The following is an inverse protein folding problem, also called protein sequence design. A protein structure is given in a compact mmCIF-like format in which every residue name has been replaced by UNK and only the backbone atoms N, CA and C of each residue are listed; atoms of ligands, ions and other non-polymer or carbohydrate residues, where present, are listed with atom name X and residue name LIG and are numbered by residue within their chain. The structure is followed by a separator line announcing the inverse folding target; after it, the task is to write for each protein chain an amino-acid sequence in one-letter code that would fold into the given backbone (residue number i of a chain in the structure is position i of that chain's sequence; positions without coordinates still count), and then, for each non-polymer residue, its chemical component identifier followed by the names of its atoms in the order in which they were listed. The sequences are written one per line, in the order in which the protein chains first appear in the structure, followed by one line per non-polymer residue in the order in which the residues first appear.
data_IF_137292486762
#
_entry.id   IF_137292486762
#
_cell.length_a   1.000
_cell.length_b   1.000
_cell.length_c   1.000
_cell.angle_alpha   90.00
_cell.angle_beta   90.00
_cell.angle_gamma   90.00
#
_symmetry.space_group_name_H-M   'P 1'
#
loop_
_entity.id
_entity.type
_entity.pdbx_description
1 polymer ?
#
# COMPACT_ATOMS: atom_id res chain seq x y z
N UNK A 1 -10.00 -16.78 -21.24
CA UNK A 1 -10.95 -15.48 -20.39
C UNK A 1 -10.28 -14.42 -21.17
N UNK A 2 -11.02 -13.32 -20.63
CA UNK A 2 -10.19 -11.81 -21.03
C UNK A 2 -10.06 -11.13 -19.43
N UNK A 3 -8.48 -10.62 -19.20
CA UNK A 3 -8.16 -10.15 -17.99
C UNK A 3 -7.51 -8.56 -18.93
N UNK A 4 -8.60 -7.40 -18.15
CA UNK A 4 -7.90 -6.53 -17.78
C UNK A 4 -6.71 -6.24 -16.76
N UNK A 5 -5.73 -5.50 -16.50
CA UNK A 5 -4.77 -5.14 -15.62
C UNK A 5 -4.36 -3.69 -15.80
N UNK A 6 -5.55 -2.81 -14.77
CA UNK A 6 -5.54 -1.42 -14.89
C UNK A 6 -4.19 -1.05 -14.02
N UNK A 7 -3.46 0.43 -14.64
CA UNK A 7 -2.18 0.59 -14.30
C UNK A 7 -1.18 -0.10 -14.74
N UNK A 8 -1.26 -1.10 -16.05
CA UNK A 8 -0.54 -2.02 -16.34
C UNK A 8 1.14 -1.68 -16.58
N UNK A 9 1.64 -0.01 -16.56
CA UNK A 9 2.29 0.60 -16.72
C UNK A 9 3.31 0.79 -15.31
N UNK A 10 3.01 0.87 -14.35
CA UNK A 10 3.20 0.96 -12.89
C UNK A 10 4.05 -0.52 -12.43
N UNK A 11 4.89 -0.09 -11.42
CA UNK A 11 5.72 -1.34 -11.10
C UNK A 11 5.17 -2.76 -10.56
N UNK A 12 3.76 -2.35 -9.94
CA UNK A 12 2.45 -3.45 -9.60
C UNK A 12 1.99 -4.26 -10.35
N UNK A 13 1.78 -3.06 -11.36
CA UNK A 13 0.82 -3.74 -13.03
C UNK A 13 1.82 -4.50 -13.50
N UNK A 14 3.03 -4.31 -14.23
CA UNK A 14 3.79 -4.96 -14.72
C UNK A 14 4.20 -6.39 -13.81
N UNK A 15 4.15 -6.05 -12.39
CA UNK A 15 4.18 -7.23 -11.98
C UNK A 15 3.26 -8.26 -11.87
N UNK A 16 1.83 -7.81 -12.28
CA UNK A 16 0.90 -8.87 -12.31
C UNK A 16 0.69 -9.35 -13.49
N UNK A 17 1.21 -8.86 -14.63
CA UNK A 17 1.56 -9.27 -15.89
C UNK A 17 2.60 -10.36 -15.83
N UNK A 18 3.74 -10.19 -15.33
CA UNK A 18 4.40 -11.26 -15.08
C UNK A 18 4.23 -12.64 -14.34
N UNK A 19 3.50 -12.48 -12.95
CA UNK A 19 2.85 -13.29 -12.48
C UNK A 19 1.41 -14.55 -13.11
N UNK A 20 1.07 -13.23 -13.91
CA UNK A 20 -0.03 -14.23 -14.30
C UNK A 20 0.59 -14.98 -15.73
N UNK A 21 1.39 -15.03 -16.46
CA UNK A 21 1.83 -15.69 -17.13
C UNK A 21 3.00 -16.86 -16.14
N UNK A 22 3.59 -16.55 -15.18
CA UNK A 22 4.47 -17.24 -14.07
C UNK A 22 3.48 -18.37 -13.61
N UNK A 23 2.25 -17.95 -13.73
CA UNK A 23 1.27 -18.80 -13.16
C UNK A 23 0.28 -19.87 -14.48
N UNK A 24 0.51 -19.17 -15.32
CA UNK A 24 -0.09 -19.74 -16.40
C UNK A 24 -1.15 -19.68 -16.17
N UNK A 25 -1.90 -18.34 -15.89
CA UNK A 25 -3.15 -17.90 -15.49
C UNK A 25 -3.77 -18.31 -16.79
N UNK A 26 -5.29 -18.80 -16.71
CA UNK A 26 -5.81 -19.03 -18.45
C UNK A 26 -6.88 -17.83 -19.41
N UNK A 27 -5.41 -17.30 -19.40
CA UNK A 27 -6.13 -15.95 -20.38
C UNK A 27 -6.00 -15.91 -21.78
N UNK A 28 -7.37 -15.95 -22.36
CA UNK A 28 -7.08 -15.72 -23.81
C UNK A 28 -6.94 -14.40 -24.39
N UNK A 29 -6.85 -13.32 -24.11
CA UNK A 29 -6.65 -11.91 -24.10
C UNK A 29 -6.38 -11.00 -22.85
N UNK A 30 -4.83 -10.78 -22.86
CA UNK A 30 -4.71 -9.70 -21.65
C UNK A 30 -4.86 -8.23 -22.33
N UNK A 31 -5.73 -7.46 -21.81
CA UNK A 31 -5.70 -5.71 -22.71
C UNK A 31 -5.01 -5.28 -21.08
N UNK A 32 -4.05 -4.93 -21.20
CA UNK A 32 -3.04 -3.70 -20.44
C UNK A 32 -3.42 -2.38 -20.41
N UNK A 33 -4.30 -1.71 -19.39
CA UNK A 33 -4.68 -0.36 -19.08
C UNK A 33 -3.46 0.71 -18.36
N UNK A 34 -3.32 1.42 -19.26
CA UNK A 34 -2.82 2.85 -18.50
C UNK A 34 -3.54 4.48 -19.18
N UNK A 35 -2.51 5.21 -18.21
CA UNK A 35 -2.93 6.60 -18.85
C UNK A 35 -2.83 6.72 -20.46
N UNK A 36 -3.68 7.39 -20.82
CA UNK A 36 -3.88 8.19 -22.27
C UNK A 36 -2.38 8.79 -23.00
N UNK A 37 -1.35 8.95 -22.29
CA UNK A 37 0.10 9.10 -22.69
C UNK A 37 0.77 7.33 -22.67
N UNK A 38 0.02 6.45 -22.22
CA UNK A 38 0.54 5.31 -22.97
C UNK A 38 -0.01 4.40 -23.77
N UNK A 39 -1.03 5.12 -24.17
CA UNK A 39 -1.60 4.34 -25.28
C UNK A 39 -0.96 3.88 -26.49
N UNK A 40 -1.17 2.75 -26.93
CA UNK A 40 -0.47 2.31 -28.29
C UNK A 40 1.29 2.03 -28.34
N UNK A 41 1.40 1.93 -27.29
CA UNK A 41 2.78 1.43 -26.41
C UNK A 41 2.28 0.04 -25.92
N UNK A 42 3.35 -1.07 -25.95
CA UNK A 42 3.01 -2.72 -25.85
C UNK A 42 3.98 -2.99 -24.44
N UNK A 43 2.93 -4.03 -24.14
CA UNK A 43 3.08 -5.21 -22.73
C UNK A 43 3.15 -6.20 -23.30
N UNK A 44 4.77 -6.99 -23.93
CA UNK A 44 4.56 -8.05 -24.68
C UNK A 44 4.20 -8.14 -25.98
N UNK A 45 3.69 -8.54 -26.30
CA UNK A 45 2.87 -8.53 -27.73
C UNK A 45 1.62 -7.41 -27.23
N UNK A 46 0.69 -7.07 -26.42
CA UNK A 46 -0.50 -6.78 -26.24
C UNK A 46 -0.16 -5.06 -25.78
N UNK A 47 -1.50 -4.50 -26.93
CA UNK A 47 -1.29 -3.17 -26.95
C UNK A 47 -1.98 -2.48 -25.79
N UNK A 48 -1.47 -1.27 -25.13
CA UNK A 48 -1.63 -0.69 -24.40
C UNK A 48 -3.09 -0.07 -24.86
N UNK A 49 -4.15 0.12 -24.24
CA UNK A 49 -5.74 0.85 -24.13
C UNK A 49 -5.59 1.81 -23.16
N UNK A 50 -6.84 2.69 -23.33
CA UNK A 50 -7.76 3.48 -22.39
C UNK A 50 -8.38 2.86 -21.13
N UNK A 51 -8.85 2.81 -20.10
CA UNK A 51 -9.82 2.23 -18.66
C UNK A 51 -10.99 1.92 -19.51
N UNK A 52 -11.44 3.64 -20.28
CA UNK A 52 -12.97 3.28 -21.14
C UNK A 52 -12.79 2.29 -22.57
N UNK A 53 -11.76 2.01 -23.08
CA UNK A 53 -11.68 1.18 -24.08
C UNK A 53 -11.84 -0.46 -23.48
N UNK A 54 -10.95 -0.53 -22.47
CA UNK A 54 -10.78 -2.01 -21.95
C UNK A 54 -12.17 -1.67 -21.12
N UNK A 55 -13.23 -1.45 -20.48
CA UNK A 55 -14.85 -1.02 -20.51
C UNK A 55 -15.38 -1.87 -21.44
N UNK A 56 -15.34 -1.13 -22.09
CA UNK A 56 -15.80 -1.39 -23.31
C UNK A 56 -15.20 -2.97 -24.48
N UNK A 57 -14.53 -3.45 -23.75
CA UNK A 57 -13.50 -4.76 -24.38
C UNK A 57 -14.46 -6.28 -23.54
N UNK A 58 -15.44 -5.90 -22.48
CA UNK A 58 -16.05 -6.42 -21.57
C UNK A 58 -14.78 -7.15 -20.78
N UNK A 59 -14.19 -7.29 -20.22
CA UNK A 59 -12.90 -8.41 -19.25
C UNK A 59 -13.62 -8.78 -18.22
N UNK A 60 -13.46 -10.11 -17.95
CA UNK A 60 -14.33 -11.19 -17.02
C UNK A 60 -13.82 -10.40 -15.67
N UNK A 61 -12.35 -10.35 -15.76
CA UNK A 61 -11.62 -9.93 -14.38
C UNK A 61 -10.53 -9.11 -14.76
N UNK A 62 -10.53 -7.73 -14.09
CA UNK A 62 -9.82 -6.99 -13.83
C UNK A 62 -9.05 -6.90 -12.84
N UNK A 63 -7.80 -6.25 -12.97
CA UNK A 63 -6.69 -6.62 -11.68
C UNK A 63 -6.57 -4.94 -11.76
N UNK A 64 -6.97 -4.35 -10.47
CA UNK A 64 -6.41 -2.71 -10.46
C UNK A 64 -5.88 -2.23 -9.74
N UNK A 65 -4.53 -1.38 -10.19
CA UNK A 65 -3.22 -1.28 -9.75
C UNK A 65 -3.06 0.61 -10.04
N UNK A 66 -4.06 1.35 -10.34
CA UNK A 66 -3.69 2.53 -10.58
C UNK A 66 -4.26 3.28 -10.32
N UNK A 67 -4.51 3.29 -8.37
CA UNK A 67 -4.71 4.73 -6.97
C UNK A 67 -5.88 4.63 -6.89
N UNK A 68 -6.19 4.88 -5.84
CA UNK A 68 -7.78 5.57 -5.01
C UNK A 68 -8.34 5.72 -6.03
N UNK A 69 -8.51 6.63 -6.72
CA UNK A 69 -9.03 7.79 -7.49
C UNK A 69 -9.69 7.16 -9.06
N UNK A 70 -9.02 6.24 -9.80
CA UNK A 70 -9.64 5.32 -10.81
C UNK A 70 -9.95 4.50 -10.26
N UNK A 71 -9.73 3.85 -9.08
CA UNK A 71 -10.52 2.65 -8.43
C UNK A 71 -11.97 3.20 -7.71
N UNK A 72 -11.83 4.01 -7.26
CA UNK A 72 -13.19 4.43 -7.07
C UNK A 72 -13.99 4.84 -8.24
N UNK A 73 -13.62 5.90 -9.05
CA UNK A 73 -14.78 5.83 -10.26
C UNK A 73 -14.47 4.51 -11.35
N UNK A 74 -14.05 3.58 -11.43
CA UNK A 74 -13.71 2.75 -12.87
C UNK A 74 -14.38 1.77 -12.15
N UNK A 75 -14.00 0.76 -10.75
CA UNK A 75 -14.44 -0.02 -10.26
C UNK A 75 -16.02 -0.43 -10.31
N UNK A 76 -16.36 -0.17 -10.17
CA UNK A 76 -18.60 -0.08 -9.38
C UNK A 76 -18.71 0.05 -11.16
N UNK A 77 -17.97 0.89 -12.35
CA UNK A 77 -18.18 0.93 -13.91
C UNK A 77 -18.52 -0.91 -14.42
N UNK A 78 -16.71 -1.76 -13.67
CA UNK A 78 -16.56 -2.86 -14.36
C UNK A 78 -17.36 -3.54 -13.62
N UNK A 79 -17.94 -3.29 -12.77
CA UNK A 79 -18.54 -4.40 -11.90
C UNK A 79 -19.94 -4.50 -12.40
N UNK A 80 -20.63 -3.37 -12.57
CA UNK A 80 -22.10 -3.14 -13.13
C UNK A 80 -21.78 -3.85 -14.56
N UNK A 81 -20.79 -3.88 -15.29
CA UNK A 81 -20.62 -4.47 -16.30
C UNK A 81 -20.79 -6.11 -16.65
N UNK A 82 -20.57 -6.57 -15.02
CA UNK A 82 -20.19 -8.28 -14.75
C UNK A 82 -19.22 -8.50 -15.02
N UNK A 83 -17.93 -7.46 -14.79
CA UNK A 83 -16.51 -7.73 -14.37
C UNK A 83 -16.13 -8.00 -12.51
N UNK A 84 -15.28 -9.04 -12.60
CA UNK A 84 -14.85 -9.11 -11.23
C UNK A 84 -13.55 -8.07 -11.07
N UNK A 85 -13.82 -7.26 -9.92
CA UNK A 85 -12.40 -6.66 -9.81
C UNK A 85 -11.86 -6.80 -8.44
N UNK A 86 -10.71 -6.84 -8.59
CA UNK A 86 -9.66 -7.39 -8.10
C UNK A 86 -9.01 -6.29 -7.72
N UNK A 87 -9.27 -5.39 -6.52
CA UNK A 87 -8.15 -4.00 -6.50
C UNK A 87 -7.27 -3.61 -5.00
N UNK A 88 -6.07 -2.89 -5.63
CA UNK A 88 -4.57 -2.99 -4.77
C UNK A 88 -5.29 -1.59 -3.92
N UNK A 89 -5.99 -0.53 -4.51
CA UNK A 89 -5.96 0.82 -3.56
C UNK A 89 -6.58 0.28 -2.45
N UNK A 90 -6.72 1.19 -1.52
CA UNK A 90 -7.02 1.51 0.00
C UNK A 90 -8.47 2.01 0.12
N UNK A 91 -8.99 1.92 -1.19
CA UNK A 91 -10.28 2.69 -0.94
C UNK A 91 -11.42 1.69 -0.48
N UNK A 92 -11.30 0.61 -1.29
CA UNK A 92 -12.42 -0.40 -0.59
C UNK A 92 -12.19 -1.17 0.57
N UNK A 93 -10.86 -1.20 1.36
CA UNK A 93 -10.45 -1.86 1.97
C UNK A 93 -11.47 -2.23 3.43
N UNK A 94 -11.63 -0.46 3.89
CA UNK A 94 -12.83 -0.56 5.37
C UNK A 94 -14.14 -0.36 4.42
N UNK A 95 -14.94 -0.58 3.74
CA UNK A 95 -16.03 -0.82 2.93
C UNK A 95 -16.95 -1.66 3.72
N UNK A 96 -17.66 -2.22 4.25
CA UNK A 96 -18.21 -3.05 5.23
C UNK A 96 -19.41 -4.13 4.27
N UNK A 97 -19.01 -3.78 2.99
CA UNK A 97 -19.86 -4.02 1.27
C UNK A 97 -18.74 -5.03 0.77
N UNK A 98 -17.36 -4.47 0.57
CA UNK A 98 -16.66 -5.08 0.45
C UNK A 98 -15.76 -6.10 1.02
N UNK A 99 -15.19 -7.38 0.46
CA UNK A 99 -14.85 -8.62 1.18
C UNK A 99 -13.34 -7.80 1.01
N UNK A 100 -12.37 -7.46 1.92
CA UNK A 100 -11.13 -7.72 2.62
C UNK A 100 -10.40 -9.17 2.46
N UNK A 101 -9.98 -10.05 1.03
CA UNK A 101 -9.66 -10.89 1.26
C UNK A 101 -8.07 -11.33 1.25
N UNK A 102 -7.38 -12.48 1.76
CA UNK A 102 -6.28 -12.73 2.19
C UNK A 102 -6.79 -14.58 1.61
N UNK A 103 -6.13 -15.06 0.58
CA UNK A 103 -6.77 -16.20 -0.03
C UNK A 103 -6.81 -17.46 0.89
N UNK A 104 -5.53 -17.57 1.89
CA UNK A 104 -5.31 -18.50 2.72
C UNK A 104 -5.95 -18.35 4.02
N UNK A 105 -6.04 -17.36 4.12
CA UNK A 105 -6.80 -16.88 5.31
C UNK A 105 -8.59 -16.83 5.58
N UNK A 106 -8.87 -16.12 4.78
CA UNK A 106 -10.12 -15.49 4.33
C UNK A 106 -10.97 -15.60 3.35
N UNK A 107 -10.65 -16.59 1.52
CA UNK A 107 -10.91 -16.54 0.95
C UNK A 107 -12.52 -17.65 0.67
N UNK A 108 -12.54 -18.61 1.69
CA UNK A 108 -13.53 -19.27 1.43
C UNK A 108 -15.05 -18.68 1.92
N UNK A 109 -14.69 -17.22 2.30
CA UNK A 109 -15.54 -15.94 2.35
C UNK A 109 -16.48 -15.30 1.57
N UNK A 110 -15.73 -15.98 -0.22
CA UNK A 110 -16.10 -15.37 -1.34
C UNK A 110 -17.19 -16.04 -2.23
N UNK A 111 -18.04 -15.16 -2.68
CA UNK A 111 -19.31 -15.87 -3.14
C UNK A 111 -19.38 -14.93 -4.45
N UNK A 112 -20.35 -15.89 -5.25
CA UNK A 112 -20.43 -15.66 -6.70
C UNK A 112 -21.19 -13.74 -7.21
N UNK A 113 -21.77 -13.44 -5.92
CA UNK A 113 -21.94 -12.32 -6.13
C UNK A 113 -21.07 -11.08 -5.33
N UNK A 114 -20.04 -11.17 -4.88
CA UNK A 114 -19.08 -10.31 -4.78
C UNK A 114 -18.51 -9.86 -5.86
N UNK A 115 -18.48 -8.86 -6.37
CA UNK A 115 -18.24 -8.08 -7.67
C UNK A 115 -16.66 -7.48 -7.77
N UNK A 116 -16.54 -6.67 -6.58
CA UNK A 116 -15.47 -6.17 -6.23
C UNK A 116 -15.11 -6.74 -5.08
N UNK A 117 -13.81 -6.83 -5.10
CA UNK A 117 -12.77 -7.39 -3.93
C UNK A 117 -11.56 -6.84 -3.66
N UNK A 118 -11.15 -6.07 -2.08
CA UNK A 118 -10.51 -5.49 -1.61
C UNK A 118 -9.20 -6.16 -1.25
N UNK A 119 -7.73 -6.28 -1.73
CA UNK A 119 -6.59 -6.58 -1.60
C UNK A 119 -5.96 -5.35 -0.39
N UNK A 120 -5.55 -6.49 0.64
CA UNK A 120 -5.19 -5.81 1.93
C UNK A 120 -3.41 -5.29 1.46
N UNK A 121 -3.03 -4.51 2.38
CA UNK A 121 -1.63 -3.62 2.22
C UNK A 121 -0.54 -4.84 2.52
N UNK A 122 0.22 -4.72 1.26
CA UNK A 122 1.73 -5.54 1.99
C UNK A 122 1.86 -6.02 3.03
N UNK A 123 1.98 -5.29 3.45
CA UNK A 123 2.08 -5.73 5.45
C UNK A 123 1.55 -5.99 6.20
N UNK A 124 -0.01 -6.12 5.58
CA UNK A 124 -0.43 -7.00 6.38
C UNK A 124 -1.02 -8.51 5.85
N UNK A 125 -0.93 -8.37 4.50
CA UNK A 125 -0.90 -9.82 3.93
C UNK A 125 -0.15 -10.77 4.54
N UNK A 126 1.64 -10.51 4.96
CA UNK A 126 2.51 -11.41 5.05
C UNK A 126 2.11 -11.57 6.42
N UNK A 127 1.77 -10.58 7.12
CA UNK A 127 1.74 -10.69 8.27
C UNK A 127 0.29 -11.73 8.58
N UNK A 128 -0.36 -11.29 8.43
CA UNK A 128 -1.61 -12.29 8.30
C UNK A 128 -1.72 -14.15 8.07
N UNK A 129 -1.18 -13.86 6.61
CA UNK A 129 -0.69 -15.56 6.57
C UNK A 129 0.59 -16.51 7.44
N UNK A 130 1.06 -15.62 8.09
CA UNK A 130 2.00 -16.35 8.97
C UNK A 130 1.21 -16.52 10.15
N UNK A 131 0.28 -15.13 10.93
CA UNK A 131 -0.36 -15.23 12.22
C UNK A 131 -1.88 -16.70 12.02
N UNK A 132 -2.25 -16.52 10.94
CA UNK A 132 -3.46 -17.10 10.96
C UNK A 132 -3.92 -17.85 11.64
N UNK A 133 -2.93 -19.42 11.38
CA UNK A 133 -2.98 -20.65 11.79
C UNK A 133 -2.81 -20.85 13.47
N UNK A 134 -2.07 -19.69 13.42
CA UNK A 134 -1.75 -19.52 15.49
C UNK A 134 -2.98 -19.14 16.21
N UNK A 135 -3.35 -17.75 15.38
CA UNK A 135 -4.57 -16.86 15.58
C UNK A 135 -6.01 -18.01 16.16
N UNK A 136 -5.71 -19.30 14.98
CA UNK A 136 -6.63 -20.00 14.97
C UNK A 136 -6.82 -21.27 16.00
N UNK A 137 -5.69 -21.46 16.65
CA UNK A 137 -5.47 -22.98 17.44
C UNK A 137 -5.38 -22.10 18.91
N UNK A 138 -4.48 -20.47 19.03
CA UNK A 138 -4.20 -19.95 20.40
C UNK A 138 -4.82 -18.54 20.88
N UNK A 139 -6.04 -18.39 19.92
CA UNK A 139 -6.33 -16.83 19.81
C UNK A 139 -5.69 -15.65 20.50
N UNK A 140 -4.60 -15.59 19.64
CA UNK A 140 -3.87 -14.48 19.42
C UNK A 140 -4.59 -13.23 20.21
N UNK A 141 -4.35 -12.37 21.12
CA UNK A 141 -5.10 -11.13 21.74
C UNK A 141 -4.64 -9.87 20.81
N UNK A 142 -3.64 -9.92 21.28
CA UNK A 142 -2.49 -8.52 20.98
C UNK A 142 -1.11 -8.92 19.87
N UNK A 143 -1.30 -8.15 18.52
CA UNK A 143 -0.04 -7.89 17.96
C UNK A 143 0.68 -6.89 17.73
N UNK A 144 2.14 -6.78 18.05
CA UNK A 144 2.80 -5.22 18.29
C UNK A 144 3.99 -5.84 17.20
N UNK A 145 4.01 -4.93 15.84
CA UNK A 145 4.93 -4.98 14.90
C UNK A 145 5.23 -4.00 14.49
N UNK A 146 6.55 -4.16 13.64
CA UNK A 146 7.83 -3.09 13.57
C UNK A 146 7.89 -3.29 11.88
N UNK A 147 7.67 -2.93 10.74
CA UNK A 147 8.22 -3.28 9.50
C UNK A 147 8.60 -2.27 8.56
N UNK A 148 9.61 -3.49 8.40
CA UNK A 148 11.10 -3.05 7.38
C UNK A 148 10.67 -3.19 6.10
N UNK A 149 10.22 -2.15 4.77
CA UNK A 149 9.44 -1.94 3.45
C UNK A 149 10.59 -1.82 2.90
N UNK A 150 10.13 -2.52 1.88
CA UNK A 150 11.53 -1.81 0.43
C UNK A 150 10.72 -0.58 0.11
N UNK A 151 11.35 0.34 -0.80
CA UNK A 151 10.91 1.11 -1.56
C UNK A 151 11.29 0.76 -3.20
N UNK A 152 10.32 0.73 -4.08
CA UNK A 152 10.53 0.90 -5.43
C UNK A 152 10.67 1.87 -6.50
N UNK A 153 12.52 2.20 -6.68
CA UNK A 153 13.23 3.52 -7.35
C UNK A 153 14.36 3.94 -6.61
N UNK A 154 15.47 4.06 -7.99
CA UNK A 154 16.87 4.79 -6.94
C UNK A 154 16.93 5.79 -6.40
N UNK A 155 17.26 5.77 -5.04
CA UNK A 155 17.18 6.23 -3.84
C UNK A 155 18.93 6.74 -4.04
N UNK A 156 18.56 8.55 -3.95
CA UNK A 156 19.33 9.54 -3.98
C UNK A 156 19.68 9.56 -2.07
N UNK A 157 20.27 9.77 -1.36
CA UNK A 157 20.64 9.76 0.07
C UNK A 157 20.36 11.05 0.56
N UNK A 158 20.81 12.31 0.02
CA UNK A 158 20.70 13.59 -0.08
C UNK A 158 19.48 13.96 0.09
N UNK A 159 18.31 13.74 -1.22
CA UNK A 159 17.45 14.00 -0.74
C UNK A 159 16.32 13.40 0.30
N UNK A 160 16.52 12.27 0.35
CA UNK A 160 16.41 11.37 1.75
C UNK A 160 16.25 12.30 3.05
N UNK A 161 17.32 12.72 3.03
CA UNK A 161 18.10 13.45 4.13
C UNK A 161 17.22 14.88 4.58
N UNK A 162 17.18 15.53 2.95
CA UNK A 162 16.60 16.81 3.54
C UNK A 162 15.44 16.48 3.22
N UNK A 163 14.04 15.47 2.78
CA UNK A 163 13.01 15.35 3.11
C UNK A 163 12.63 14.97 4.59
N UNK A 164 13.25 14.44 5.65
CA UNK A 164 12.93 13.84 7.21
C UNK A 164 13.88 15.09 7.32
N UNK A 165 14.69 16.26 6.97
CA UNK A 165 14.24 17.31 7.83
C UNK A 165 13.59 18.04 7.93
N UNK A 166 12.76 18.25 6.41
CA UNK A 166 11.64 19.63 6.18
C UNK A 166 10.04 18.34 6.75
N UNK A 167 10.14 17.59 7.37
CA UNK A 167 9.10 17.26 7.69
C UNK A 167 8.24 17.29 8.79
N UNK A 168 7.40 18.28 8.87
CA UNK A 168 7.06 18.53 10.12
C UNK A 168 6.42 17.91 11.36
N UNK A 169 7.18 17.75 12.61
CA UNK A 169 7.72 17.01 13.60
C UNK A 169 8.44 15.47 13.60
N UNK A 170 9.07 15.94 12.97
CA UNK A 170 10.22 14.97 12.50
C UNK A 170 11.97 15.63 12.77
N UNK A 171 12.61 15.30 13.77
CA UNK A 171 14.00 15.12 14.21
C UNK A 171 15.12 14.44 13.17
N UNK A 172 15.49 14.71 12.49
CA UNK A 172 17.17 13.90 12.38
C UNK A 172 17.87 14.21 13.44
N UNK A 173 18.00 13.02 13.96
CA UNK A 173 19.58 12.89 14.62
C UNK A 173 20.39 11.98 14.23
N UNK A 174 21.35 11.94 13.21
CA UNK A 174 22.32 11.16 12.38
C UNK A 174 23.92 11.77 12.59
N UNK A 175 24.32 11.70 12.96
CA UNK A 175 25.57 12.31 13.20
C UNK A 175 26.65 10.71 13.90
N UNK A 176 26.78 9.74 12.92
CA UNK A 176 27.59 7.92 13.76
C UNK A 176 28.88 8.46 14.21
N UNK A 177 29.61 9.55 13.29
CA UNK A 177 30.70 10.39 14.12
C UNK A 177 31.23 10.84 15.12
N UNK A 178 30.03 11.04 15.76
CA UNK A 178 29.66 11.89 17.55
C UNK A 178 29.14 10.71 17.95
N UNK A 179 28.83 9.50 17.55
CA UNK A 179 27.88 8.59 18.35
C UNK A 179 26.26 8.84 18.58
N UNK A 180 25.84 10.18 17.61
CA UNK A 180 24.74 10.50 17.67
C UNK A 180 23.87 9.67 16.61
N UNK A 181 22.55 9.41 17.81
CA UNK A 181 21.57 8.69 17.21
C UNK A 181 20.69 8.95 17.73
N UNK A 182 18.84 8.33 17.43
CA UNK A 182 17.92 8.09 18.57
C UNK A 182 17.67 7.29 19.22
N UNK A 183 18.04 7.54 20.55
CA UNK A 183 17.78 6.71 21.77
C UNK A 183 16.83 6.72 22.45
N UNK A 184 15.70 6.36 23.37
CA UNK A 184 14.60 6.29 23.95
C UNK A 184 14.76 7.75 25.03
N UNK A 185 15.78 7.20 26.01
CA UNK A 185 16.43 8.60 26.67
C UNK A 185 16.24 9.87 25.99
N UNK A 186 16.94 9.98 24.40
CA UNK A 186 16.45 11.31 24.32
C UNK A 186 15.47 12.25 23.94
N UNK A 187 14.38 10.74 22.99
CA UNK A 187 12.99 11.27 22.94
C UNK A 187 12.41 11.77 24.39
N UNK A 188 12.62 10.89 25.66
CA UNK A 188 11.68 10.86 26.60
C UNK A 188 11.62 12.63 26.92
N UNK A 189 10.08 12.88 27.04
CA UNK A 189 9.56 13.99 27.18
C UNK A 189 9.32 14.94 26.02
N UNK A 190 9.92 14.60 24.84
CA UNK A 190 9.23 15.15 23.32
C UNK A 190 8.58 14.85 23.00
N UNK A 191 7.87 15.92 21.88
CA UNK A 191 6.95 15.31 20.94
C UNK A 191 7.34 15.21 20.04
N UNK A 192 8.97 15.34 19.69
CA UNK A 192 8.70 14.86 18.14
C UNK A 192 9.34 13.71 18.09
N UNK A 193 9.06 12.57 16.52
CA UNK A 193 9.65 12.00 16.25
C UNK A 193 10.70 11.70 15.60
N UNK A 194 12.14 11.13 16.56
CA UNK A 194 13.84 11.47 16.52
C UNK A 194 13.93 10.52 15.04
N UNK A 195 14.81 10.09 14.61
CA UNK A 195 15.10 9.97 12.91
C UNK A 195 16.79 9.97 12.75
N UNK A 196 17.35 8.54 12.60
CA UNK A 196 18.48 8.76 12.34
C UNK A 196 19.12 7.53 11.94
N UNK A 197 20.69 6.83 11.68
CA UNK A 197 21.20 5.97 11.27
C UNK A 197 20.63 5.48 10.23
N UNK A 198 20.56 6.45 9.02
CA UNK A 198 20.29 6.67 7.87
C UNK A 198 20.99 6.27 7.09
N UNK A 199 20.99 5.08 6.28
CA UNK A 199 22.41 5.01 5.39
C UNK A 199 21.80 3.83 4.31
N UNK A 200 22.43 3.78 3.41
CA UNK A 200 22.05 2.90 2.24
C UNK A 200 22.37 1.72 2.49
N UNK A 201 21.62 0.46 2.35
CA UNK A 201 21.92 -0.92 2.44
C UNK A 201 22.35 -1.61 1.23
N UNK A 202 23.41 -2.21 1.20
CA UNK A 202 24.48 -2.62 -0.11
C UNK A 202 23.59 -4.20 -0.25
N UNK A 203 22.95 -4.91 0.41
CA UNK A 203 22.50 -5.86 0.55
C UNK A 203 21.23 -6.14 -0.78
N UNK A 204 20.79 -5.17 -1.26
CA UNK A 204 19.88 -4.72 -2.23
C UNK A 204 19.83 -3.43 -2.59
N UNK A 205 19.65 -3.30 -4.25
CA UNK A 205 19.92 -1.47 -4.66
C UNK A 205 18.41 -1.05 -4.16
N UNK A 206 18.70 -0.03 -3.68
CA UNK A 206 17.58 1.07 -3.27
C UNK A 206 16.92 0.83 -2.13
N UNK A 207 17.86 0.65 -1.36
CA UNK A 207 17.38 0.07 0.23
C UNK A 207 17.94 1.24 1.18
N UNK A 208 17.46 1.40 1.61
CA UNK A 208 17.96 2.40 3.53
C UNK A 208 17.52 1.69 4.49
N UNK A 209 18.39 1.68 5.39
CA UNK A 209 18.01 1.82 7.12
C UNK A 209 17.99 2.64 7.80
N UNK A 210 17.31 2.98 8.36
CA UNK A 210 16.64 3.75 9.19
C UNK A 210 16.39 3.14 10.91
N UNK A 211 16.78 4.27 11.93
CA UNK A 211 16.28 4.00 13.15
C UNK A 211 15.37 5.17 13.95
N UNK A 212 14.24 4.67 14.42
CA UNK A 212 13.35 6.36 14.44
C UNK A 212 13.03 5.55 16.00
N UNK A 213 12.60 6.99 16.68
CA UNK A 213 12.50 6.49 18.28
C UNK A 213 11.85 7.80 18.89
N UNK A 214 10.77 7.47 19.82
CA UNK A 214 9.77 8.85 19.99
C UNK A 214 9.50 8.70 21.20
N UNK A 215 9.01 9.12 22.14
CA UNK A 215 7.96 8.93 23.63
C UNK A 215 7.07 8.22 23.52
N UNK A 216 6.62 7.18 24.11
CA UNK A 216 5.60 6.36 23.59
C UNK A 216 4.51 7.06 24.92
N UNK A 217 4.66 7.68 25.48
CA UNK A 217 3.19 8.76 26.52
C UNK A 217 3.11 9.84 25.81
N UNK A 218 4.39 10.53 25.08
CA UNK A 218 4.15 11.71 24.62
C UNK A 218 3.02 11.66 23.02
N UNK A 219 4.19 11.33 22.22
CA UNK A 219 3.69 11.27 20.91
C UNK A 219 3.43 10.04 20.41
N UNK A 220 3.57 9.00 21.41
CA UNK A 220 3.21 7.61 20.97
C UNK A 220 1.81 7.78 21.63
N UNK A 221 0.93 8.46 22.44
CA UNK A 221 -0.26 8.51 22.72
C UNK A 221 -0.93 9.91 23.12
N UNK A 222 -0.47 10.66 24.45
CA UNK A 222 -0.91 12.01 24.77
C UNK A 222 -0.97 13.01 23.39
N UNK A 223 0.14 12.80 22.99
CA UNK A 223 0.58 14.41 22.16
C UNK A 223 -0.86 14.05 20.52
N UNK A 224 -0.44 12.73 20.24
CA UNK A 224 -0.88 12.64 19.36
C UNK A 224 -2.46 12.66 19.89
N UNK A 225 -3.25 12.35 20.55
CA UNK A 225 -4.71 12.51 21.01
C UNK A 225 -4.67 14.11 21.17
N UNK A 226 -4.47 14.68 21.71
CA UNK A 226 -4.27 16.49 21.84
C UNK A 226 -3.87 16.97 20.08
N UNK A 227 -3.18 16.53 19.39
CA UNK A 227 -3.03 16.92 18.18
C UNK A 227 -4.38 16.72 16.53
N UNK A 228 -5.11 15.15 17.51
CA UNK A 228 -6.48 15.42 17.23
C UNK A 228 -7.33 16.05 17.60
N UNK A 229 -7.46 16.39 18.75
CA UNK A 229 -8.35 17.07 19.68
C UNK A 229 -8.04 18.74 18.94
N UNK A 230 -7.34 19.40 18.56
CA UNK A 230 -6.98 20.59 18.12
C UNK A 230 -7.31 20.64 16.77
N UNK A 231 -7.23 19.55 16.00
CA UNK A 231 -7.69 19.15 14.38
C UNK A 231 -9.18 19.55 14.74
N UNK A 232 -9.92 19.17 15.58
CA UNK A 232 -11.42 19.08 15.03
C UNK A 232 -12.00 20.56 16.20
N UNK A 233 -11.36 21.06 16.87
CA UNK A 233 -11.80 22.31 17.44
C UNK A 233 -12.60 23.74 16.77
N UNK A 234 -12.28 23.64 15.78
CA UNK A 234 -13.20 24.42 14.55
C UNK A 234 -14.39 23.95 14.07
N UNK A 235 -14.87 22.82 14.12
CA UNK A 235 -16.07 22.05 14.17
C UNK A 235 -16.69 22.01 15.63
N UNK A 236 -16.39 22.48 16.56
CA UNK A 236 -16.73 22.16 18.04
C UNK A 236 -17.28 23.46 18.18
N UNK A 237 -18.80 24.49 17.81
CA UNK A 237 -18.90 25.56 18.51
C UNK A 237 -18.43 26.06 19.93
N UNK A 238 -17.82 26.93 19.63
CA UNK A 238 -17.66 27.45 21.20
C UNK A 238 -18.75 28.92 20.99
N UNK A 239 -20.21 28.49 21.76
CA UNK A 239 -21.02 29.69 22.19
C UNK A 239 -20.80 31.13 22.14
#
# INVERSE_FOLDING_TARGET
MKVAVIGATGVVGRKMTEILSERSFPISTLIPVASERSVGQFIGADKIVTVKDALGMKPDIALFSAGSDISREWAPRFAEAGCRVIDNSSCWRMDPRIKLIVPEVNGCNLTLSDMIIANPNCSTIQMVVALARLHDKLKIKRIVVSTYQSVTGSVDMEQIVEILKQTPGVELQDNPELNQYPMPLYSFGKDQVFVGRVRRDFSTQNSINLWIVADNLRRGAATNAVMIAEQLTPFCKIS
#
